data_IF_500131478130
#
_entry.id   IF_500131478130
#
_cell.length_a   1.000
_cell.length_b   1.000
_cell.length_c   1.000
_cell.angle_alpha   90.00
_cell.angle_beta   90.00
_cell.angle_gamma   90.00
#
_symmetry.space_group_name_H-M   'P 1'
#
loop_
_entity.id
_entity.type
_entity.pdbx_description
1 polymer ?
#
# COMPACT_ATOMS: atom_id res chain seq x y z
N UNK A 1 25.54 13.09 14.47
CA UNK A 1 25.61 11.68 13.71
C UNK A 1 24.37 12.55 13.60
N UNK A 2 24.06 13.24 11.78
CA UNK A 2 22.98 13.30 11.27
C UNK A 2 22.49 12.12 10.63
N UNK A 3 21.51 11.59 11.35
CA UNK A 3 20.39 10.39 10.38
C UNK A 3 20.08 11.46 9.40
N UNK A 4 20.57 10.66 8.68
CA UNK A 4 20.39 11.63 6.76
C UNK A 4 18.47 11.69 6.98
N UNK A 5 18.27 12.85 6.95
CA UNK A 5 16.50 13.07 7.24
C UNK A 5 16.12 12.39 6.23
N UNK A 6 16.35 12.43 4.86
CA UNK A 6 16.10 11.34 3.77
C UNK A 6 15.95 9.93 4.07
N UNK A 7 16.58 9.42 4.58
CA UNK A 7 16.58 8.13 5.36
C UNK A 7 15.75 7.69 6.08
N UNK A 8 15.46 8.72 7.20
CA UNK A 8 14.46 8.98 7.95
C UNK A 8 12.77 8.93 7.26
N UNK A 9 13.27 9.96 6.60
CA UNK A 9 11.48 9.82 5.89
C UNK A 9 11.14 8.64 4.99
N UNK A 10 12.22 7.82 4.58
CA UNK A 10 11.87 6.78 3.48
C UNK A 10 11.44 5.25 4.68
N UNK A 11 12.07 5.38 5.51
CA UNK A 11 12.11 4.57 6.52
C UNK A 11 10.55 4.82 7.43
N UNK A 12 9.98 5.91 7.31
CA UNK A 12 8.42 6.35 7.42
C UNK A 12 7.73 5.46 6.79
N UNK A 13 7.96 6.46 5.32
CA UNK A 13 7.10 6.02 3.94
C UNK A 13 6.92 4.67 4.08
N UNK A 14 8.22 3.93 4.16
CA UNK A 14 7.91 2.12 3.75
C UNK A 14 7.24 1.61 5.00
N UNK A 15 7.41 1.95 6.45
CA UNK A 15 6.02 1.70 7.56
C UNK A 15 5.32 2.00 6.90
N UNK A 16 4.39 3.00 7.07
CA UNK A 16 3.33 3.50 6.05
C UNK A 16 2.92 2.74 5.03
N UNK A 17 3.21 2.61 3.81
CA UNK A 17 3.10 1.58 2.82
C UNK A 17 2.66 0.23 3.38
N UNK A 18 3.34 -0.36 4.37
CA UNK A 18 3.08 -1.54 5.20
C UNK A 18 1.92 -1.53 5.71
N UNK A 19 2.08 -0.87 6.84
CA UNK A 19 0.30 -0.57 7.54
C UNK A 19 -0.81 -0.22 6.93
N UNK A 20 -1.27 0.44 5.50
CA UNK A 20 -1.96 0.58 4.94
C UNK A 20 -2.59 -0.76 3.92
N UNK A 21 -1.49 -1.44 3.48
CA UNK A 21 -1.32 -2.65 3.16
C UNK A 21 -1.99 -3.87 3.98
N UNK A 22 -2.18 -3.71 5.04
CA UNK A 22 -2.47 -4.78 5.95
C UNK A 22 -4.12 -3.87 6.33
N UNK A 23 -4.06 -2.83 6.66
CA UNK A 23 -5.43 -2.38 6.79
C UNK A 23 -6.40 -2.51 5.71
N UNK A 24 -6.08 -2.04 4.43
CA UNK A 24 -6.74 -2.95 2.62
C UNK A 24 -6.80 -4.34 3.10
N UNK A 25 -5.82 -4.99 3.22
CA UNK A 25 -6.26 -6.41 3.45
C UNK A 25 -7.62 -6.50 4.21
N UNK A 26 -7.48 -6.02 5.69
CA UNK A 26 -8.47 -6.51 6.76
C UNK A 26 -9.80 -5.78 6.31
N UNK A 27 -9.90 -4.72 5.35
CA UNK A 27 -11.19 -4.77 4.78
C UNK A 27 -11.82 -5.41 3.39
N UNK A 28 -10.64 -5.89 2.86
CA UNK A 28 -11.16 -6.37 1.44
C UNK A 28 -11.45 -8.14 2.04
N UNK A 29 -10.73 -8.84 2.76
CA UNK A 29 -10.63 -10.25 3.06
C UNK A 29 -11.56 -10.30 3.88
N UNK A 30 -12.04 -9.50 4.79
CA UNK A 30 -13.66 -9.57 5.53
C UNK A 30 -14.71 -9.30 4.71
N UNK A 31 -14.61 -8.68 3.58
CA UNK A 31 -15.69 -8.28 3.34
C UNK A 31 -16.74 -9.29 2.10
N UNK A 32 -18.34 -9.24 2.75
CA UNK A 32 -18.92 -10.96 2.68
C UNK A 32 -18.89 -11.34 1.22
N UNK A 33 -19.04 -9.65 0.02
CA UNK A 33 -19.35 -10.29 -1.36
C UNK A 33 -18.06 -10.30 -2.37
N UNK A 34 -17.35 -11.12 -2.07
CA UNK A 34 -15.63 -11.14 -2.93
C UNK A 34 -15.79 -11.07 -4.47
N UNK A 35 -17.14 -11.11 -5.13
CA UNK A 35 -16.93 -11.44 -6.48
C UNK A 35 -17.37 -9.61 -6.58
N UNK A 36 -17.76 -9.24 -5.79
CA UNK A 36 -18.09 -7.56 -6.22
C UNK A 36 -17.07 -6.44 -6.15
N UNK A 37 -15.84 -7.21 -5.33
CA UNK A 37 -14.55 -6.39 -4.75
C UNK A 37 -13.42 -7.13 -5.40
N UNK A 38 -14.17 -8.34 -6.21
CA UNK A 38 -12.59 -8.88 -6.60
C UNK A 38 -11.72 -8.12 -7.64
N UNK A 39 -12.09 -7.24 -8.69
CA UNK A 39 -11.01 -5.98 -9.14
C UNK A 39 -9.94 -5.52 -7.87
N UNK A 40 -10.61 -4.67 -6.53
CA UNK A 40 -10.29 -4.20 -5.78
C UNK A 40 -9.29 -5.71 -4.94
N UNK A 41 -9.47 -6.82 -4.78
CA UNK A 41 -8.58 -7.29 -4.43
C UNK A 41 -7.27 -7.73 -5.26
N UNK A 42 -7.48 -7.43 -6.48
CA UNK A 42 -6.48 -8.37 -7.28
C UNK A 42 -5.78 -6.84 -7.26
N UNK A 43 -5.90 -5.35 -7.56
CA UNK A 43 -5.29 -4.54 -7.48
C UNK A 43 -4.26 -4.66 -6.10
N UNK A 44 -5.01 -4.66 -4.85
CA UNK A 44 -4.42 -5.24 -3.68
C UNK A 44 -3.10 -6.13 -3.81
N UNK A 45 -3.25 -7.13 -4.34
CA UNK A 45 -2.53 -8.03 -4.81
C UNK A 45 -1.39 -7.72 -5.74
N UNK A 46 -1.45 -6.93 -6.45
CA UNK A 46 -0.54 -6.33 -7.55
C UNK A 46 0.51 -5.39 -6.40
N UNK A 47 -0.19 -4.67 -5.89
CA UNK A 47 0.85 -3.34 -4.87
C UNK A 47 1.67 -4.52 -4.08
N UNK A 48 0.76 -5.32 -3.45
CA UNK A 48 1.51 -6.13 -2.38
C UNK A 48 3.03 -6.76 -3.25
N UNK A 49 2.77 -7.65 -4.18
CA UNK A 49 3.45 -8.58 -4.98
C UNK A 49 4.98 -7.50 -5.18
N UNK A 50 4.29 -6.07 -5.51
CA UNK A 50 5.58 -5.34 -6.10
C UNK A 50 6.27 -5.00 -4.92
N UNK A 51 5.82 -4.80 -3.53
CA UNK A 51 6.78 -4.32 -2.34
C UNK A 51 7.75 -5.86 -1.98
N UNK A 52 6.72 -7.08 -2.16
CA UNK A 52 7.57 -8.51 -2.20
C UNK A 52 8.49 -8.78 -2.71
N UNK A 53 8.74 -8.64 -3.76
CA UNK A 53 9.26 -9.10 -4.48
C UNK A 53 10.34 -8.20 -4.99
N UNK A 54 10.39 -7.02 -4.64
CA UNK A 54 11.38 -6.36 -4.30
C UNK A 54 12.00 -5.56 -2.97
N UNK A 55 13.13 -6.97 -2.80
CA UNK A 55 13.92 -7.00 -1.53
C UNK A 55 14.61 -5.52 -1.73
N UNK A 56 15.03 -4.80 -2.35
CA UNK A 56 15.68 -3.35 -2.71
C UNK A 56 14.48 -2.08 -2.76
N UNK A 57 13.32 -2.67 -1.95
CA UNK A 57 12.49 -1.42 -1.67
C UNK A 57 13.05 0.01 -1.15
N UNK A 58 14.33 -0.26 -0.11
CA UNK A 58 15.17 0.46 0.17
C UNK A 58 15.92 1.43 -0.74
N UNK A 59 16.44 0.68 -1.41
CA UNK A 59 17.02 1.46 -3.13
C UNK A 59 15.77 2.61 -3.74
N UNK A 60 14.66 2.32 -3.45
CA UNK A 60 13.75 3.44 -3.94
C UNK A 60 13.87 5.08 -3.55
N UNK A 61 13.79 5.99 -4.76
CA UNK A 61 14.09 7.51 -4.15
C UNK A 61 12.62 7.65 -3.45
N UNK A 62 12.86 8.70 -2.47
CA UNK A 62 11.89 9.03 -1.49
C UNK A 62 10.38 9.44 -2.65
N UNK A 63 10.42 9.96 -3.66
CA UNK A 63 9.75 10.50 -4.54
C UNK A 63 8.55 9.06 -4.78
N UNK A 64 9.99 8.28 -5.60
CA UNK A 64 9.03 7.25 -6.22
C UNK A 64 8.22 6.22 -4.67
N UNK A 65 8.84 6.16 -3.65
CA UNK A 65 7.28 5.87 -2.38
C UNK A 65 6.64 6.44 -2.12
N UNK A 66 6.72 7.72 -2.76
CA UNK A 66 5.68 9.06 -2.01
C UNK A 66 4.44 8.51 -3.22
N UNK A 67 5.04 8.24 -4.36
CA UNK A 67 3.94 8.12 -5.84
C UNK A 67 3.02 6.79 -5.18
N UNK A 68 3.94 5.86 -4.63
CA UNK A 68 3.66 4.23 -4.78
C UNK A 68 2.29 4.64 -3.09
N UNK A 69 3.19 5.15 -2.66
CA UNK A 69 2.20 5.51 -1.09
C UNK A 69 0.54 6.02 -1.38
N UNK A 70 0.80 7.14 -2.34
CA UNK A 70 -0.71 7.80 -2.69
C UNK A 70 -1.45 6.57 -4.08
N UNK A 71 -0.43 5.65 -4.75
CA UNK A 71 -1.89 4.46 -5.15
C UNK A 71 -2.33 3.49 -4.10
N UNK A 72 -1.73 3.14 -3.18
CA UNK A 72 -2.60 2.47 -1.96
C UNK A 72 -3.05 3.36 -1.34
N UNK A 73 -2.90 4.76 -0.40
CA UNK A 73 -4.05 5.45 -0.31
C UNK A 73 -5.50 5.61 -1.05
N UNK A 74 -5.61 5.87 -2.44
CA UNK A 74 -6.42 6.02 -3.44
C UNK A 74 -7.20 4.02 -3.40
N UNK A 75 -6.43 3.22 -3.24
CA UNK A 75 -6.95 1.67 -2.93
C UNK A 75 -7.79 1.96 -1.57
N UNK A 76 -6.71 2.18 -0.63
CA UNK A 76 -7.63 2.02 0.45
C UNK A 76 -9.00 2.85 0.60
N UNK A 77 -9.04 4.14 -0.08
CA UNK A 77 -10.46 4.52 0.04
C UNK A 77 -10.96 4.13 -0.95
N UNK A 78 -11.01 3.28 -2.44
CA UNK A 78 -11.36 2.62 -2.49
C UNK A 78 -12.17 1.44 -1.80
N UNK A 79 -11.50 0.77 -0.82
CA UNK A 79 -11.67 -0.40 -0.14
C UNK A 79 -12.54 -0.03 0.90
N UNK A 80 -12.70 1.34 1.58
CA UNK A 80 -13.23 1.89 2.49
C UNK A 80 -14.82 1.83 1.77
N UNK A 81 -14.75 2.39 0.52
CA UNK A 81 -16.42 2.97 0.16
C UNK A 81 -17.09 1.90 -1.14
N UNK A 82 -16.55 0.25 -0.26
CA UNK A 82 -16.84 -0.64 -1.27
C UNK A 82 -18.06 -1.32 -1.35
N UNK A 83 -18.60 -0.63 -0.31
CA UNK A 83 -20.22 -0.85 -0.24
C UNK A 83 -20.98 0.35 -1.39
N UNK A 84 -19.96 1.18 -1.63
CA UNK A 84 -20.87 1.85 -2.61
C UNK A 84 -20.54 1.74 -3.96
N UNK A 85 -19.72 0.26 -4.08
CA UNK A 85 -19.54 0.38 -5.87
C UNK A 85 -20.18 -0.42 -6.35
#
# INVERSE_FOLDING_TARGET
>A
MITNQTAYEKDQLIRSIFNTQKEIASLLLDYPDKKRISNLIYEWHSHRNFFINNAAITNFSLNDLKERYNQIINLLEKAKNADSL
#
